data_IF_024046017713
#
_entry.id   IF_024046017713
#
_cell.length_a   1.000
_cell.length_b   1.000
_cell.length_c   1.000
_cell.angle_alpha   90.00
_cell.angle_beta   90.00
_cell.angle_gamma   90.00
#
_symmetry.space_group_name_H-M   'P 1'
#
loop_
_entity.id
_entity.type
_entity.pdbx_description
1 polymer ?
#
# COMPACT_ATOMS: atom_id res chain seq x y z
N UNK A 1 -60.47 36.47 -27.36
CA UNK A 1 -60.27 36.64 -25.92
C UNK A 1 -60.21 35.11 -25.72
N UNK A 2 -60.95 34.16 -25.91
CA UNK A 2 -60.83 32.47 -25.30
C UNK A 2 -59.57 31.90 -25.96
N UNK A 3 -59.16 32.56 -27.36
CA UNK A 3 -58.11 31.97 -28.20
C UNK A 3 -56.44 31.77 -27.42
N UNK A 4 -56.11 33.42 -26.85
CA UNK A 4 -54.96 33.87 -25.99
C UNK A 4 -54.82 33.55 -24.91
N UNK A 5 -56.14 33.19 -24.09
CA UNK A 5 -55.72 32.18 -22.79
C UNK A 5 -55.66 30.89 -22.68
N UNK A 6 -55.87 30.41 -24.37
CA UNK A 6 -55.19 28.56 -24.77
C UNK A 6 -53.96 28.47 -24.66
N UNK A 7 -53.55 29.89 -24.91
CA UNK A 7 -52.12 30.17 -25.99
C UNK A 7 -51.19 30.12 -24.84
N UNK A 8 -51.54 31.12 -23.79
CA UNK A 8 -50.48 31.26 -22.23
C UNK A 8 -51.19 29.93 -21.87
N UNK A 9 -51.57 29.07 -21.66
CA UNK A 9 -51.61 27.87 -20.68
C UNK A 9 -50.92 27.47 -21.26
N UNK A 10 -50.74 27.03 -22.74
CA UNK A 10 -50.00 25.63 -23.83
C UNK A 10 -48.50 26.39 -23.07
N UNK A 11 -47.59 27.62 -23.30
CA UNK A 11 -46.82 28.02 -23.12
C UNK A 11 -46.25 28.05 -21.58
N UNK A 12 -47.18 28.28 -20.65
CA UNK A 12 -47.00 27.95 -18.89
C UNK A 12 -46.59 26.73 -19.29
N UNK A 13 -47.37 25.50 -19.61
CA UNK A 13 -47.38 24.25 -19.49
C UNK A 13 -45.94 23.60 -20.03
N UNK A 14 -45.99 24.49 -21.20
CA UNK A 14 -44.21 24.08 -21.98
C UNK A 14 -42.98 24.49 -21.21
N UNK A 15 -43.32 25.64 -20.32
CA UNK A 15 -41.98 26.35 -19.57
C UNK A 15 -41.94 25.46 -18.18
N UNK A 16 -42.37 24.63 -18.03
CA UNK A 16 -42.79 23.68 -16.53
C UNK A 16 -41.85 22.74 -16.72
N UNK A 17 -42.37 21.85 -18.24
CA UNK A 17 -41.99 20.76 -18.68
C UNK A 17 -40.12 21.13 -18.72
N UNK A 18 -39.38 22.24 -19.23
CA UNK A 18 -38.34 22.87 -19.63
C UNK A 18 -37.24 23.31 -18.22
N UNK A 19 -38.29 23.10 -16.81
CA UNK A 19 -37.22 23.17 -15.84
C UNK A 19 -36.35 22.13 -15.82
N UNK A 20 -35.15 22.45 -15.69
CA UNK A 20 -34.13 21.22 -15.92
C UNK A 20 -34.43 21.34 -14.12
N UNK A 21 -34.24 20.00 -13.86
CA UNK A 21 -34.15 19.61 -12.42
C UNK A 21 -32.75 19.32 -12.62
N UNK A 22 -32.07 20.53 -11.20
CA UNK A 22 -31.06 20.65 -10.35
C UNK A 22 -30.87 18.77 -10.06
N UNK A 23 -30.41 18.00 -10.28
CA UNK A 23 -29.96 17.07 -9.90
C UNK A 23 -28.54 18.02 -9.04
N UNK A 24 -29.19 18.11 -7.71
CA UNK A 24 -27.93 18.77 -6.72
C UNK A 24 -27.18 16.75 -6.90
N UNK A 25 -25.95 16.88 -7.04
CA UNK A 25 -24.73 15.68 -6.96
C UNK A 25 -24.38 16.20 -5.50
N UNK A 26 -24.93 14.89 -4.95
CA UNK A 26 -25.06 14.95 -3.69
C UNK A 26 -23.25 14.24 -3.51
N UNK A 27 -22.58 15.14 -3.31
CA UNK A 27 -20.63 14.85 -2.92
C UNK A 27 -20.64 14.28 -1.46
N UNK A 28 -20.39 13.04 -1.45
CA UNK A 28 -20.07 12.62 -0.19
C UNK A 28 -19.51 13.04 0.83
N UNK A 29 -19.73 13.68 1.93
CA UNK A 29 -18.98 14.34 2.94
C UNK A 29 -18.18 13.25 3.78
N UNK A 30 -17.14 12.93 3.73
CA UNK A 30 -16.45 11.77 4.80
C UNK A 30 -14.86 12.39 4.92
N UNK A 31 -14.34 11.75 5.75
CA UNK A 31 -12.66 12.15 6.19
C UNK A 31 -12.34 10.76 6.35
N UNK A 32 -10.84 10.74 5.95
CA UNK A 32 -10.41 8.94 6.06
C UNK A 32 -8.67 9.67 7.58
N UNK A 33 -8.35 9.06 8.19
CA UNK A 33 -7.08 9.29 9.21
C UNK A 33 -6.52 8.16 9.52
N UNK A 34 -5.36 7.97 8.96
CA UNK A 34 -4.58 8.90 9.13
C UNK A 34 -4.13 9.07 7.93
N UNK A 35 -3.89 10.77 7.25
CA UNK A 35 -3.25 11.16 5.75
C UNK A 35 -1.60 10.64 5.20
N UNK A 36 -1.42 10.02 5.82
CA UNK A 36 0.25 9.73 5.63
C UNK A 36 0.71 7.94 6.86
N UNK A 37 0.93 7.19 6.36
CA UNK A 37 1.40 6.10 7.59
C UNK A 37 2.82 5.64 7.31
N UNK A 38 4.11 5.94 7.98
CA UNK A 38 5.24 5.54 8.27
C UNK A 38 5.34 4.49 8.97
N UNK A 39 5.91 3.09 8.49
CA UNK A 39 6.50 1.95 8.51
C UNK A 39 7.62 1.95 8.30
N UNK A 40 8.78 2.08 9.65
CA UNK A 40 9.94 2.55 9.42
C UNK A 40 11.13 1.26 9.79
N UNK A 41 12.04 0.71 9.31
CA UNK A 41 12.77 -0.75 9.16
C UNK A 41 12.00 -1.95 10.12
N UNK A 42 11.25 -1.74 9.26
CA UNK A 42 10.12 -3.53 9.16
C UNK A 42 11.32 -4.45 8.67
N UNK A 43 11.39 -5.55 9.41
CA UNK A 43 12.66 -6.65 8.87
C UNK A 43 11.84 -7.48 7.67
N UNK A 44 12.23 -7.79 6.74
CA UNK A 44 12.29 -9.14 5.75
C UNK A 44 11.23 -10.18 6.79
N UNK A 45 10.40 -10.79 6.23
CA UNK A 45 9.39 -11.30 6.49
C UNK A 45 8.73 -11.36 7.78
N UNK A 46 8.20 -9.94 8.70
CA UNK A 46 7.49 -9.41 9.59
C UNK A 46 6.48 -8.97 9.26
N UNK A 47 5.70 -8.68 9.58
CA UNK A 47 4.53 -7.55 9.74
C UNK A 47 4.07 -6.60 10.50
N UNK A 48 3.17 -5.57 10.06
CA UNK A 48 3.02 -4.33 10.69
C UNK A 48 1.74 -4.05 10.40
N UNK A 49 0.99 -3.63 11.35
CA UNK A 49 -0.65 -2.70 11.11
C UNK A 49 -0.77 -2.23 11.50
N UNK A 50 -1.75 -1.41 11.13
CA UNK A 50 -2.10 0.30 11.44
C UNK A 50 -3.78 0.01 11.17
N UNK A 51 -4.24 1.11 11.93
CA UNK A 51 -5.82 1.40 11.61
C UNK A 51 -6.31 2.68 10.61
N UNK A 52 -6.75 2.17 9.93
CA UNK A 52 -7.83 3.00 9.13
C UNK A 52 -8.91 3.96 9.39
N UNK A 53 -9.14 4.88 9.37
CA UNK A 53 -10.35 5.06 10.12
C UNK A 53 -11.47 5.75 8.73
N UNK A 54 -12.62 5.72 8.45
CA UNK A 54 -13.52 6.50 7.64
C UNK A 54 -14.56 7.08 8.27
N UNK A 55 -14.60 8.12 8.28
CA UNK A 55 -15.39 9.23 9.11
C UNK A 55 -16.57 9.49 8.27
N UNK A 56 -17.61 8.89 8.40
CA UNK A 56 -19.05 9.46 7.31
C UNK A 56 -19.70 10.64 7.96
N UNK A 57 -19.25 11.65 7.37
CA UNK A 57 -20.21 13.12 7.91
C UNK A 57 -21.56 13.54 7.33
N UNK A 58 -21.95 12.62 6.59
CA UNK A 58 -23.01 12.83 6.20
C UNK A 58 -24.75 12.45 7.17
N UNK A 59 -25.52 12.44 6.79
CA UNK A 59 -26.68 12.10 7.88
C UNK A 59 -27.37 10.80 7.34
N UNK A 60 -26.22 10.30 6.11
CA UNK A 60 -27.37 9.06 5.73
C UNK A 60 -25.87 8.40 5.90
N UNK A 61 -26.05 6.33 6.10
CA UNK A 61 -25.59 5.62 5.82
C UNK A 61 -24.95 5.28 4.31
N UNK A 62 -23.72 5.16 4.09
CA UNK A 62 -22.75 5.02 3.13
C UNK A 62 -21.88 3.41 2.83
N UNK A 63 -21.53 3.17 2.25
CA UNK A 63 -20.66 1.69 1.84
C UNK A 63 -19.31 2.76 1.79
N UNK A 64 -18.36 2.10 1.60
CA UNK A 64 -16.87 2.80 0.88
C UNK A 64 -16.13 1.76 0.89
N UNK A 65 -15.47 1.62 -0.06
CA UNK A 65 -14.38 0.57 -0.92
C UNK A 65 -12.57 1.07 -0.53
N UNK A 66 -11.99 0.50 -0.18
CA UNK A 66 -10.67 1.09 0.21
C UNK A 66 -9.85 -0.28 -1.55
N UNK A 67 -9.31 0.57 -2.15
CA UNK A 67 -7.96 -0.04 -3.13
C UNK A 67 -7.20 0.78 -2.84
N UNK A 68 -5.87 -0.36 -3.17
CA UNK A 68 -4.73 0.01 -3.44
C UNK A 68 -4.11 0.61 -5.07
N UNK A 69 -3.51 1.76 -4.73
CA UNK A 69 -3.27 1.92 -5.84
C UNK A 69 -1.47 2.69 -6.09
N UNK A 70 -0.47 2.21 -6.96
CA UNK A 70 0.49 2.65 -7.77
C UNK A 70 0.61 4.24 -7.94
N UNK A 71 1.42 5.06 -6.97
CA UNK A 71 1.50 6.53 -7.46
C UNK A 71 2.43 6.83 -8.56
N UNK A 72 2.51 7.56 -9.57
CA UNK A 72 3.04 7.75 -10.78
C UNK A 72 4.28 7.87 -10.01
N UNK A 73 5.78 8.26 -10.67
CA UNK A 73 6.71 8.12 -10.04
C UNK A 73 7.09 9.93 -9.91
N UNK A 74 6.39 10.59 -10.61
CA UNK A 74 6.76 12.15 -10.53
C UNK A 74 5.79 12.49 -9.35
N UNK A 75 4.59 11.59 -8.75
CA UNK A 75 3.88 12.25 -7.06
C UNK A 75 4.33 11.03 -6.43
N UNK A 76 5.33 10.61 -6.27
CA UNK A 76 5.90 9.89 -5.76
C UNK A 76 7.29 10.43 -4.19
N UNK A 77 7.77 10.65 -3.24
CA UNK A 77 8.39 11.40 -2.20
C UNK A 77 9.72 10.94 -2.79
N UNK A 78 10.89 11.54 -3.22
CA UNK A 78 11.85 11.74 -3.56
C UNK A 78 12.78 10.44 -2.68
N UNK A 79 13.62 9.39 -3.45
CA UNK A 79 13.98 8.29 -2.76
C UNK A 79 13.49 7.05 -2.85
N UNK A 80 11.85 7.46 -2.79
CA UNK A 80 10.21 6.13 -2.67
C UNK A 80 10.94 5.57 -4.14
N UNK A 81 10.81 4.37 -3.90
CA UNK A 81 10.69 3.34 -4.85
C UNK A 81 9.28 2.64 -5.12
N UNK A 82 8.63 2.24 -6.78
CA UNK A 82 7.22 1.71 -6.40
C UNK A 82 7.27 0.19 -5.34
N UNK A 83 6.00 0.03 -5.13
CA UNK A 83 5.96 -1.17 -3.92
C UNK A 83 5.83 -2.12 -4.54
N UNK A 84 6.53 -3.45 -4.15
CA UNK A 84 6.47 -4.50 -5.86
C UNK A 84 5.69 -5.62 -5.60
N UNK A 85 4.67 -5.42 -5.13
CA UNK A 85 3.66 -6.40 -4.59
C UNK A 85 2.30 -6.13 -4.13
N UNK A 86 1.28 -5.66 -4.21
CA UNK A 86 0.31 -5.36 -3.93
C UNK A 86 0.00 -6.17 -3.40
N UNK A 87 -0.20 -7.23 -3.21
CA UNK A 87 -0.55 -8.83 -2.07
C UNK A 87 -0.25 -8.02 -0.96
N UNK A 88 1.22 -7.91 -0.57
CA UNK A 88 2.35 -7.82 0.60
C UNK A 88 1.21 -7.22 1.42
N UNK A 89 -0.39 -6.05 1.05
CA UNK A 89 -0.96 -5.44 1.67
C UNK A 89 -2.18 -6.32 1.68
N UNK A 90 -2.95 -6.41 3.37
CA UNK A 90 -4.37 -7.17 3.72
C UNK A 90 -4.54 -6.01 4.18
N UNK A 91 -6.19 -6.12 3.88
CA UNK A 91 -6.90 -5.40 4.78
C UNK A 91 -8.25 -6.26 5.75
N UNK A 92 -8.37 -6.00 6.79
CA UNK A 92 -9.97 -6.97 7.38
C UNK A 92 -10.89 -6.41 6.81
N UNK A 93 -10.94 -5.43 6.11
CA UNK A 93 -12.30 -5.63 5.01
C UNK A 93 -11.84 -4.78 3.83
N UNK A 94 -12.93 -4.86 2.98
CA UNK A 94 -12.26 -4.13 1.23
C UNK A 94 -13.24 -3.47 1.48
N UNK A 95 -15.06 -3.49 1.67
CA UNK A 95 -15.42 -2.78 1.91
C UNK A 95 -16.24 -2.99 3.45
N UNK A 96 -16.79 -1.60 3.60
CA UNK A 96 -17.28 -0.85 4.71
C UNK A 96 -18.50 -0.10 4.66
N UNK A 97 -19.51 -0.40 5.47
CA UNK A 97 -20.74 0.06 5.55
C UNK A 97 -20.86 1.11 6.94
N UNK A 98 -20.34 2.50 7.04
CA UNK A 98 -20.39 3.13 8.16
C UNK A 98 -22.10 4.32 7.58
N UNK A 99 -22.21 3.62 9.16
CA UNK A 99 -23.83 4.45 9.54
C UNK A 99 -23.58 6.13 9.57
N UNK A 100 -24.65 6.99 9.26
CA UNK A 100 -24.88 8.87 9.45
C UNK A 100 -23.88 9.18 10.68
N UNK A 101 -23.24 10.26 10.69
CA UNK A 101 -22.47 10.72 11.34
C UNK A 101 -21.35 10.05 11.85
N UNK A 102 -21.03 8.49 11.48
CA UNK A 102 -19.80 7.83 12.27
C UNK A 102 -19.20 7.40 11.72
N UNK A 103 -17.86 6.33 12.94
CA UNK A 103 -16.97 6.25 12.36
C UNK A 103 -16.89 4.95 12.14
N UNK A 104 -15.87 4.07 11.03
CA UNK A 104 -15.13 2.49 10.94
C UNK A 104 -13.92 3.20 10.81
N UNK A 105 -13.66 1.54 11.56
CA UNK A 105 -12.27 1.38 11.57
C UNK A 105 -11.81 0.55 10.55
N UNK A 106 -10.77 0.21 9.75
CA UNK A 106 -10.07 -0.89 8.81
C UNK A 106 -8.81 -1.29 9.48
N UNK A 107 -8.17 -2.50 9.65
CA UNK A 107 -7.09 -2.97 10.12
C UNK A 107 -6.19 -3.20 8.74
N UNK A 108 -5.17 -2.25 8.41
CA UNK A 108 -4.40 -2.84 7.43
C UNK A 108 -3.22 -3.81 7.85
N UNK A 109 -2.68 -4.44 7.11
CA UNK A 109 -1.71 -5.53 7.38
C UNK A 109 -0.84 -5.02 6.60
N UNK A 110 0.21 -5.17 6.92
CA UNK A 110 1.73 -4.94 5.76
C UNK A 110 2.75 -6.08 6.00
N UNK A 111 3.17 -7.05 5.06
CA UNK A 111 3.45 -8.13 5.22
C UNK A 111 4.83 -8.38 4.34
N UNK A 112 6.35 -8.19 4.56
CA UNK A 112 7.16 -8.21 3.51
C UNK A 112 7.77 -9.72 3.97
N UNK A 113 7.69 -10.28 2.81
CA UNK A 113 8.78 -11.29 2.32
C UNK A 113 9.76 -11.64 2.68
N UNK A 114 10.57 -12.78 3.29
CA UNK A 114 11.78 -12.93 3.71
C UNK A 114 12.75 -12.86 2.47
N UNK A 115 12.48 -12.19 1.44
CA UNK A 115 13.32 -12.02 0.15
C UNK A 115 14.87 -11.03 0.59
N UNK A 116 16.12 -11.27 0.41
CA UNK A 116 16.89 -10.70 0.39
C UNK A 116 17.00 -8.92 -0.55
N UNK A 117 16.23 -9.41 -1.37
CA UNK A 117 15.33 -8.10 -2.62
C UNK A 117 14.81 -7.40 -2.00
N UNK A 118 13.89 -7.63 -0.43
CA UNK A 118 13.33 -6.86 0.06
C UNK A 118 13.88 -6.23 1.10
N UNK A 119 15.51 -6.21 1.25
CA UNK A 119 15.95 -6.03 2.02
C UNK A 119 16.37 -4.50 1.57
N UNK A 120 16.22 -3.38 2.93
CA UNK A 120 17.31 -1.37 2.65
C UNK A 120 16.52 -0.89 1.88
N UNK A 121 15.27 -1.77 1.21
CA UNK A 121 14.20 -0.80 0.26
C UNK A 121 13.11 0.22 0.91
N UNK A 122 13.37 1.25 0.36
CA UNK A 122 12.18 2.37 0.44
C UNK A 122 11.35 2.67 -0.25
N UNK A 123 9.69 2.17 -0.03
CA UNK A 123 8.73 2.26 -0.81
C UNK A 123 7.87 2.81 -0.66
N UNK A 124 6.76 3.76 -1.70
CA UNK A 124 5.32 4.20 -1.54
C UNK A 124 4.45 3.85 -2.18
N UNK A 125 3.20 3.52 -1.69
CA UNK A 125 1.80 3.41 -2.11
C UNK A 125 0.91 3.60 -1.16
N UNK A 126 -0.27 4.10 -2.36
CA UNK A 126 -1.58 4.66 -1.52
C UNK A 126 -2.60 3.91 -1.67
N UNK A 127 -3.12 4.12 -0.56
CA UNK A 127 -4.58 3.55 -0.06
C UNK A 127 -5.56 4.16 -0.73
N UNK A 128 -6.61 4.59 -1.85
CA UNK A 128 -7.41 5.00 -1.82
C UNK A 128 -9.18 4.62 -1.22
N UNK A 129 -9.54 5.45 -0.78
CA UNK A 129 -10.72 5.10 -0.07
C UNK A 129 -11.93 5.79 -0.84
N UNK A 130 -12.81 5.61 -1.63
CA UNK A 130 -14.34 5.84 -1.83
C UNK A 130 -15.19 5.65 -1.67
N UNK A 131 -16.53 6.42 -1.61
CA UNK A 131 -17.87 6.19 -1.35
C UNK A 131 -18.66 5.28 -2.09
N UNK A 132 -19.22 4.48 -2.70
CA UNK A 132 -19.69 3.92 -3.41
C UNK A 132 -20.86 4.83 -3.71
N UNK A 133 -20.63 5.83 -4.97
CA UNK A 133 -21.67 7.12 -5.89
C UNK A 133 -22.15 6.02 -6.83
N UNK A 134 -23.30 6.73 -7.01
CA UNK A 134 -24.60 6.34 -8.18
C UNK A 134 -24.34 7.48 -8.71
N UNK A 135 -23.30 8.81 -8.95
CA UNK A 135 -23.28 9.65 -9.62
C UNK A 135 -22.20 9.11 -10.43
N UNK A 136 -22.06 10.18 -11.65
CA UNK A 136 -20.85 10.21 -12.57
C UNK A 136 -19.46 11.01 -11.67
N UNK A 137 -19.46 11.09 -10.24
CA UNK A 137 -18.25 12.13 -9.90
C UNK A 137 -18.08 10.81 -8.63
N UNK A 138 -17.18 10.19 -8.32
CA UNK A 138 -17.12 9.54 -7.32
C UNK A 138 -15.64 10.33 -6.20
N UNK A 139 -15.81 10.81 -5.62
CA UNK A 139 -14.29 11.12 -4.16
C UNK A 139 -14.24 10.34 -4.02
N UNK A 140 -12.66 10.28 -4.19
CA UNK A 140 -11.40 9.20 -3.54
C UNK A 140 -10.23 10.23 -2.59
N UNK A 141 -10.98 9.52 -1.56
CA UNK A 141 -9.34 10.10 -0.99
C UNK A 141 -8.42 9.37 -0.76
N UNK A 142 -6.63 9.60 -0.93
CA UNK A 142 -5.63 8.83 -0.81
C UNK A 142 -5.21 8.60 0.37
N UNK A 143 -4.70 7.72 1.12
CA UNK A 143 -3.79 7.83 2.69
C UNK A 143 -2.04 7.27 1.64
N UNK A 144 -1.30 7.86 2.32
CA UNK A 144 -0.35 7.83 1.38
C UNK A 144 0.46 6.57 2.49
N UNK A 145 1.31 5.50 2.28
CA UNK A 145 1.79 4.84 3.43
C UNK A 145 3.15 4.31 2.70
N UNK A 146 3.83 4.79 3.32
CA UNK A 146 5.31 4.65 3.66
C UNK A 146 6.36 3.66 3.76
N UNK A 147 6.99 2.62 3.44
CA UNK A 147 7.33 1.72 4.16
C UNK A 147 8.78 1.59 3.91
N UNK A 148 9.40 1.18 4.90
CA UNK A 148 11.13 1.06 4.83
C UNK A 148 11.44 0.01 5.47
N UNK A 149 12.73 -0.80 4.84
CA UNK A 149 12.98 -2.03 5.43
C UNK A 149 14.23 -2.18 5.84
N UNK A 150 14.55 -3.39 7.03
CA UNK A 150 16.06 -2.99 7.56
C UNK A 150 17.02 -3.16 6.90
N UNK A 151 17.97 -2.83 6.43
CA UNK A 151 19.03 -3.74 5.56
C UNK A 151 19.08 -4.60 5.60
N UNK A 152 19.59 -5.64 4.75
CA UNK A 152 20.18 -7.17 4.76
C UNK A 152 21.81 -6.75 5.54
N UNK A 153 21.72 -7.53 7.08
CA UNK A 153 22.84 -8.22 7.87
C UNK A 153 23.82 -8.49 6.44
N UNK A 154 24.96 -7.01 6.56
CA UNK A 154 25.79 -8.65 5.92
C UNK A 154 26.70 -9.41 7.07
N UNK A 155 26.38 -10.52 6.54
CA UNK A 155 27.24 -11.27 7.14
C UNK A 155 28.30 -11.71 6.17
N UNK A 156 29.64 -10.68 7.23
CA UNK A 156 31.01 -10.90 7.14
C UNK A 156 31.11 -12.49 7.56
N UNK A 157 31.84 -12.70 6.73
CA UNK A 157 32.83 -14.23 7.43
C UNK A 157 33.97 -13.58 7.74
N UNK A 158 33.58 -14.20 9.08
CA UNK A 158 34.35 -13.85 9.94
C UNK A 158 36.03 -14.43 9.47
N UNK A 159 36.73 -13.09 8.91
CA UNK A 159 37.94 -13.44 8.36
C UNK A 159 39.39 -14.41 9.05
N UNK A 160 39.02 -14.50 10.42
CA UNK A 160 39.74 -15.05 11.12
C UNK A 160 39.78 -16.74 10.97
N UNK A 161 37.92 -16.93 10.75
CA UNK A 161 37.73 -18.37 10.54
C UNK A 161 38.05 -18.58 8.90
N UNK A 162 37.90 -17.88 7.99
CA UNK A 162 38.31 -18.10 7.02
C UNK A 162 39.86 -18.40 6.43
N UNK A 163 40.68 -17.72 7.32
CA UNK A 163 42.17 -17.63 7.04
C UNK A 163 42.50 -18.73 8.31
N UNK A 164 42.04 -19.19 9.21
CA UNK A 164 41.93 -20.33 9.92
C UNK A 164 42.00 -21.96 9.13
N UNK A 165 40.81 -21.86 8.33
CA UNK A 165 40.21 -23.24 7.13
C UNK A 165 41.40 -22.71 6.54
N UNK A 166 41.87 -22.05 5.83
CA UNK A 166 42.71 -22.22 4.60
C UNK A 166 43.79 -22.55 5.75
N UNK A 167 44.65 -21.61 6.41
CA UNK A 167 45.71 -22.52 6.76
C UNK A 167 46.02 -23.59 7.33
N UNK A 168 44.63 -24.31 8.19
CA UNK A 168 44.60 -25.38 8.33
C UNK A 168 44.68 -26.71 7.22
N UNK A 169 44.34 -26.17 6.38
CA UNK A 169 44.29 -27.16 5.03
C UNK A 169 45.63 -27.18 4.12
N UNK A 170 46.09 -25.92 4.16
CA UNK A 170 47.51 -25.93 3.59
C UNK A 170 48.47 -26.79 4.83
N UNK A 171 48.34 -26.78 5.87
CA UNK A 171 49.14 -27.75 6.86
C UNK A 171 48.97 -29.11 7.29
N UNK A 172 47.55 -29.35 6.62
CA UNK A 172 47.30 -31.10 6.69
C UNK A 172 47.72 -31.59 4.81
N UNK A 173 47.71 -30.62 4.17
CA UNK A 173 48.14 -30.88 2.95
C UNK A 173 49.62 -31.11 2.92
N UNK A 174 50.32 -30.08 3.67
CA UNK A 174 51.82 -30.25 3.82
C UNK A 174 52.70 -31.97 4.42
N UNK A 175 51.51 -32.10 5.39
CA UNK A 175 51.52 -33.04 6.39
C UNK A 175 51.61 -34.33 6.02
N UNK A 176 50.32 -34.10 5.07
CA UNK A 176 50.17 -35.75 4.26
C UNK A 176 51.34 -35.77 3.37
N UNK A 177 51.54 -34.40 2.66
CA UNK A 177 52.69 -34.73 1.40
C UNK A 177 54.06 -35.49 2.14
N UNK A 178 54.35 -34.70 3.61
CA UNK A 178 55.69 -35.10 3.56
C UNK A 178 55.70 -36.58 4.34
N UNK A 179 54.52 -36.81 5.17
CA UNK A 179 54.14 -38.48 5.80
C UNK A 179 54.67 -39.52 4.29
N UNK A 180 53.94 -39.18 3.32
CA UNK A 180 53.95 -39.58 2.26
C UNK A 180 55.31 -39.93 1.54
N UNK A 181 56.01 -38.55 1.34
CA UNK A 181 57.00 -38.75 1.01
C UNK A 181 58.18 -39.46 1.45
N UNK A 182 58.32 -39.31 3.10
CA UNK A 182 59.27 -40.38 4.24
C UNK A 182 58.78 -41.76 3.51
N UNK A 183 57.37 -42.35 3.35
CA UNK A 183 57.48 -43.85 3.69
C UNK A 183 57.90 -44.15 1.77
N UNK A 184 57.67 -43.22 0.49
CA UNK A 184 57.97 -43.83 -0.43
C UNK A 184 59.81 -44.06 -1.01
N UNK A 185 60.81 -43.57 0.37
CA UNK A 185 62.10 -43.63 0.07
C UNK A 185 62.13 -45.47 0.41
N UNK A 186 62.45 -46.04 -0.58
CA UNK A 186 63.13 -47.18 -0.68
C UNK A 186 64.73 -47.30 0.09
N UNK A 187 64.76 -48.29 1.13
CA UNK A 187 66.25 -48.65 1.44
C UNK A 187 67.18 -49.06 0.29
#
# INVERSE_FOLDING_TARGET
MIRHIKLAGLIAALLVIFLPSFALAQDVNFSVSPAEVHIDNLPPGEAAEFELTIHNKDEIAHNFTIAIFQPPEEERREGRAEFPDDSWIGFSSQEIGVAANSKANVTVTVAIPREQQSAGEDWEIWLGVAAESRDLLAVRLYVRLLVSTTPAMEVRPNAGLVAGIVVGTVLLGFGAYYYFRRKAKPE
#
